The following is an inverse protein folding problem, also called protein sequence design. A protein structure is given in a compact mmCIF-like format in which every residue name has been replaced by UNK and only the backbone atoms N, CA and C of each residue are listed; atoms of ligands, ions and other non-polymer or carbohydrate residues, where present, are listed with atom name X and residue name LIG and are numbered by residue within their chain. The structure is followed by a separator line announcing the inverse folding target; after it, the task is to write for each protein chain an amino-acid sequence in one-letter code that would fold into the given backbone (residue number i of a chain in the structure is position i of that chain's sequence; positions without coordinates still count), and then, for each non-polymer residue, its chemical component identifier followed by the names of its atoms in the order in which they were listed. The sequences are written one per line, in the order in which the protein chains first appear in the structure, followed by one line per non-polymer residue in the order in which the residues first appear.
data_IF_205589576984
#
_entry.id   IF_205589576984
#
_cell.length_a   1.000
_cell.length_b   1.000
_cell.length_c   1.000
_cell.angle_alpha   90.00
_cell.angle_beta   90.00
_cell.angle_gamma   90.00
#
_symmetry.space_group_name_H-M   'P 1'
#
loop_
_entity.id
_entity.type
_entity.pdbx_description
1 polymer ?
#
# COMPACT_ATOMS: atom_id res chain seq x y z
N UNK A 1 -5.04 11.65 15.11
CA UNK A 1 -6.57 11.37 15.02
C UNK A 1 -6.96 9.97 15.49
N UNK A 2 -6.70 8.71 15.09
CA UNK A 2 -7.05 7.66 15.03
C UNK A 2 -6.49 6.84 16.39
N UNK A 3 -6.41 7.60 17.37
CA UNK A 3 -5.70 6.78 18.26
C UNK A 3 -6.62 5.74 19.59
N UNK A 4 -6.56 4.53 19.89
CA UNK A 4 -7.41 3.99 20.44
C UNK A 4 -8.00 4.17 21.53
N UNK A 5 -6.95 4.67 22.39
CA UNK A 5 -7.52 5.33 23.47
C UNK A 5 -8.25 7.13 23.83
N UNK A 6 -6.98 7.72 23.41
CA UNK A 6 -7.68 9.28 23.42
C UNK A 6 -7.24 10.14 21.81
N UNK A 7 -7.54 9.33 21.03
CA UNK A 7 -8.05 9.93 19.52
C UNK A 7 -8.86 10.62 19.70
N UNK A 8 -9.30 11.35 18.14
CA UNK A 8 -10.49 12.24 18.26
C UNK A 8 -11.51 11.22 18.23
N UNK A 9 -11.12 10.25 17.10
CA UNK A 9 -11.66 9.23 17.04
C UNK A 9 -12.68 8.63 18.35
N UNK A 10 -11.79 7.99 18.88
CA UNK A 10 -12.57 7.40 20.42
C UNK A 10 -13.31 7.99 21.53
N UNK A 11 -12.92 9.60 20.84
CA UNK A 11 -13.77 10.04 21.86
C UNK A 11 -15.04 10.50 20.83
N UNK A 12 -15.00 10.78 19.47
CA UNK A 12 -16.43 11.07 18.87
C UNK A 12 -17.15 9.96 18.75
N UNK A 13 -16.71 8.58 18.84
CA UNK A 13 -17.45 7.26 18.88
C UNK A 13 -17.97 7.03 20.62
N UNK A 14 -17.36 7.55 21.62
CA UNK A 14 -17.96 7.60 23.14
C UNK A 14 -19.46 8.48 22.88
N UNK A 15 -19.83 9.67 22.42
CA UNK A 15 -20.13 10.30 22.08
C UNK A 15 -21.58 9.92 21.26
N UNK A 16 -21.39 9.28 20.06
CA UNK A 16 -21.63 9.09 18.97
C UNK A 16 -21.67 7.59 18.65
N UNK A 17 -22.19 6.19 19.13
CA UNK A 17 -21.56 4.90 18.83
C UNK A 17 -21.50 4.73 17.30
N UNK A 18 -22.80 6.01 16.66
CA UNK A 18 -22.81 5.13 15.20
C UNK A 18 -22.36 6.08 14.09
N UNK A 19 -21.20 7.19 14.80
CA UNK A 19 -20.34 7.68 14.04
C UNK A 19 -19.08 6.73 13.22
N UNK A 20 -19.91 6.78 11.96
CA UNK A 20 -18.91 5.75 11.37
C UNK A 20 -17.14 6.70 10.97
N UNK A 21 -16.20 6.30 11.58
CA UNK A 21 -14.82 6.91 11.19
C UNK A 21 -14.27 6.34 9.66
N UNK A 22 -14.17 7.08 9.47
CA UNK A 22 -13.22 6.77 7.77
C UNK A 22 -12.38 7.47 7.38
N UNK A 23 -11.00 6.68 7.77
CA UNK A 23 -9.94 7.95 7.14
C UNK A 23 -9.71 7.81 5.86
N UNK A 24 -9.19 9.07 5.09
CA UNK A 24 -9.14 9.12 3.81
C UNK A 24 -8.14 7.77 2.94
N UNK A 25 -8.83 7.41 1.91
CA UNK A 25 -8.61 6.07 1.60
C UNK A 25 -6.72 6.29 1.01
N UNK A 26 -6.27 7.43 0.57
CA UNK A 26 -4.75 7.79 0.28
C UNK A 26 -4.10 7.56 1.84
N UNK A 27 -4.66 8.04 2.78
CA UNK A 27 -3.83 8.46 4.49
C UNK A 27 -3.76 6.42 4.52
N UNK A 28 -5.15 5.58 4.48
CA UNK A 28 -5.09 4.51 4.72
C UNK A 28 -3.81 3.66 4.24
N UNK A 29 -3.77 4.06 2.70
CA UNK A 29 -2.54 3.24 1.87
C UNK A 29 -1.28 4.09 2.90
N UNK A 30 -1.19 5.06 3.03
CA UNK A 30 0.26 5.30 3.52
C UNK A 30 0.47 4.81 4.81
N UNK A 31 -0.47 4.36 5.91
CA UNK A 31 -0.26 4.11 6.75
C UNK A 31 -0.07 2.64 7.01
N UNK A 32 -0.04 2.13 6.13
CA UNK A 32 -0.36 0.52 5.46
C UNK A 32 1.60 0.12 4.95
N UNK A 33 1.95 1.30 4.19
CA UNK A 33 3.44 0.85 4.31
C UNK A 33 3.95 1.74 5.44
N UNK A 34 3.92 2.78 5.81
CA UNK A 34 4.58 3.01 6.67
C UNK A 34 4.98 2.25 7.65
N UNK A 35 3.32 1.30 8.47
CA UNK A 35 3.87 0.95 9.21
C UNK A 35 4.54 -0.51 9.11
N UNK A 36 4.30 -0.96 7.83
CA UNK A 36 4.97 -2.48 7.09
C UNK A 36 6.40 -1.96 7.50
N UNK A 37 6.82 -0.58 7.10
CA UNK A 37 8.09 0.00 6.99
C UNK A 37 8.79 0.10 8.48
N UNK A 38 8.53 0.07 9.47
CA UNK A 38 8.37 0.60 10.46
C UNK A 38 8.97 -0.82 11.64
N UNK A 39 7.59 -2.10 10.98
CA UNK A 39 7.14 -3.07 12.05
C UNK A 39 7.78 -4.40 11.73
N UNK A 40 8.48 -4.53 10.37
CA UNK A 40 9.45 -5.21 9.65
C UNK A 40 10.28 -5.01 9.40
N UNK A 41 11.10 -5.81 10.36
CA UNK A 41 12.72 -5.42 10.43
C UNK A 41 13.52 -5.53 8.97
N UNK A 42 13.21 -6.51 8.25
CA UNK A 42 14.11 -6.24 6.70
C UNK A 42 13.42 -4.89 5.69
N UNK A 43 12.01 -4.43 5.57
CA UNK A 43 11.65 -3.19 5.08
C UNK A 43 12.12 -2.32 6.05
N UNK A 44 12.47 -2.53 7.41
CA UNK A 44 13.23 -1.26 8.36
C UNK A 44 14.71 -0.80 7.42
N UNK A 45 15.38 -1.92 7.69
CA UNK A 45 16.69 -1.68 7.48
C UNK A 45 17.17 -1.20 5.74
N UNK A 46 15.82 -1.93 4.81
CA UNK A 46 15.91 -1.50 3.76
C UNK A 46 15.48 0.02 3.62
N UNK A 47 14.45 0.89 4.03
CA UNK A 47 13.92 2.09 4.25
C UNK A 47 15.31 3.08 4.97
N UNK A 48 16.29 2.36 5.88
CA UNK A 48 17.04 2.90 6.50
C UNK A 48 18.73 3.23 5.78
N UNK A 49 18.67 2.23 4.78
CA UNK A 49 19.89 2.15 3.70
C UNK A 49 19.91 3.03 2.85
N UNK A 50 18.53 3.16 2.14
CA UNK A 50 17.79 4.22 1.10
C UNK A 50 18.16 5.47 1.68
N UNK A 51 17.50 5.99 3.01
CA UNK A 51 17.80 7.19 3.90
C UNK A 51 19.03 8.07 3.71
N UNK A 52 19.97 6.84 4.04
CA UNK A 52 21.30 7.52 4.32
C UNK A 52 22.20 7.54 2.86
N UNK A 53 21.82 6.72 1.65
CA UNK A 53 22.26 7.04 0.47
C UNK A 53 21.77 8.13 0.29
N UNK A 54 20.49 8.85 0.26
CA UNK A 54 19.66 9.96 -0.44
C UNK A 54 20.56 10.97 0.57
N UNK A 55 20.98 10.72 1.96
CA UNK A 55 21.75 11.76 2.59
C UNK A 55 23.00 12.06 2.33
N UNK A 56 23.40 11.21 1.73
CA UNK A 56 25.20 11.13 1.31
C UNK A 56 24.83 11.93 0.38
N UNK A 57 24.40 11.67 -1.01
CA UNK A 57 24.13 12.29 -2.48
C UNK A 57 23.40 13.09 -2.13
N UNK A 58 23.15 13.92 -1.17
CA UNK A 58 22.60 15.04 -1.32
C UNK A 58 23.63 16.34 -0.25
N UNK A 59 24.79 15.57 -0.37
CA UNK A 59 25.93 16.67 0.12
C UNK A 59 26.79 17.42 -1.15
N UNK A 60 27.04 18.44 -1.14
CA UNK A 60 27.01 19.39 -2.19
C UNK A 60 28.38 19.30 -3.38
N UNK A 61 29.59 18.51 -2.39
CA UNK A 61 30.31 17.86 -3.59
C UNK A 61 29.92 16.47 -4.40
N UNK A 62 29.48 16.01 -3.53
CA UNK A 62 28.59 14.20 -4.19
C UNK A 62 27.46 14.59 -4.68
N UNK A 63 27.09 15.73 -4.67
CA UNK A 63 25.74 16.04 -5.92
C UNK A 63 26.37 16.55 -6.94
N UNK A 64 27.52 17.71 -6.93
CA UNK A 64 28.08 17.77 -7.88
C UNK A 64 29.02 16.55 -9.02
N UNK A 65 29.27 15.73 -8.07
CA UNK A 65 30.04 14.75 -8.66
C UNK A 65 29.07 13.45 -9.57
N UNK A 66 28.24 13.14 -8.25
CA UNK A 66 26.84 12.51 -9.45
C UNK A 66 26.41 13.17 -10.11
N UNK A 67 26.19 14.38 -10.54
CA UNK A 67 25.44 14.94 -11.39
C UNK A 67 26.37 14.98 -12.40
N UNK A 68 27.67 15.22 -12.75
CA UNK A 68 28.16 14.90 -13.67
C UNK A 68 28.44 13.54 -14.38
N UNK A 69 28.62 12.11 -13.15
CA UNK A 69 28.38 10.81 -13.87
C UNK A 69 27.31 10.55 -14.66
N UNK A 70 26.48 11.30 -14.44
CA UNK A 70 24.62 10.83 -15.05
C UNK A 70 24.82 11.40 -16.05
N UNK A 71 25.56 12.57 -16.09
CA UNK A 71 25.24 13.57 -17.91
C UNK A 71 26.70 12.76 -18.62
N UNK A 72 28.02 12.15 -18.22
CA UNK A 72 28.49 11.58 -18.89
C UNK A 72 28.21 10.04 -19.22
N UNK A 73 27.14 9.64 -18.37
CA UNK A 73 26.97 7.98 -18.36
C UNK A 73 25.36 8.27 -19.60
N UNK A 74 24.76 9.21 -19.38
CA UNK A 74 23.19 9.41 -19.88
C UNK A 74 23.19 10.44 -20.70
N UNK A 75 22.89 10.48 -22.04
CA UNK A 75 22.10 11.71 -22.63
C UNK A 75 20.76 12.49 -22.24
N UNK A 76 20.33 12.25 -21.18
CA UNK A 76 18.99 12.48 -20.64
C UNK A 76 19.09 13.40 -19.42
N UNK A 77 17.51 14.55 -19.40
CA UNK A 77 18.05 14.88 -17.57
C UNK A 77 18.66 14.01 -16.43
N UNK A 78 19.30 14.89 -15.93
CA UNK A 78 19.92 14.42 -14.51
C UNK A 78 18.45 14.20 -13.58
N UNK A 79 18.94 13.27 -12.65
CA UNK A 79 17.61 12.67 -11.87
C UNK A 79 18.11 12.87 -10.65
N UNK A 80 17.19 13.32 -9.90
CA UNK A 80 17.66 14.00 -8.54
C UNK A 80 17.39 12.82 -7.63
N UNK A 81 17.85 12.33 -6.48
CA UNK A 81 17.18 11.52 -5.49
C UNK A 81 16.31 12.32 -4.60
N UNK A 82 15.20 11.44 -4.14
CA UNK A 82 14.21 11.82 -3.37
C UNK A 82 14.28 11.60 -1.97
N UNK A 83 14.19 12.84 -0.99
CA UNK A 83 14.41 12.67 0.83
C UNK A 83 13.22 11.79 1.23
N UNK A 84 12.98 11.02 2.04
CA UNK A 84 12.16 10.24 2.44
C UNK A 84 11.37 10.89 3.08
N UNK A 85 10.17 11.09 3.63
CA UNK A 85 9.68 11.51 4.56
C UNK A 85 8.61 10.88 5.24
N UNK A 86 8.89 10.82 6.43
CA UNK A 86 8.22 9.47 7.27
C UNK A 86 6.74 9.86 7.29
N UNK A 87 5.99 10.88 6.65
CA UNK A 87 4.69 10.85 7.12
C UNK A 87 3.73 11.00 5.20
N UNK A 88 5.15 11.47 4.43
CA UNK A 88 4.06 11.11 2.74
C UNK A 88 4.82 9.81 1.77
N UNK A 89 3.73 8.84 1.91
CA UNK A 89 3.94 7.79 0.73
C UNK A 89 4.69 7.82 -0.37
N UNK A 90 4.32 9.16 -0.83
CA UNK A 90 4.29 9.73 -2.49
C UNK A 90 6.04 9.75 -2.89
N UNK A 91 6.61 10.07 -1.86
CA UNK A 91 7.97 10.40 -1.39
C UNK A 91 8.65 9.31 -1.72
N UNK A 92 8.43 8.02 -1.27
CA UNK A 92 8.81 6.63 -0.99
C UNK A 92 9.04 6.46 -2.24
N UNK A 93 8.06 6.25 -3.19
CA UNK A 93 8.00 5.49 -4.32
C UNK A 93 8.46 6.26 -5.25
N UNK A 94 8.88 7.83 -4.87
CA UNK A 94 9.77 8.78 -6.16
C UNK A 94 11.27 8.62 -5.72
N UNK A 95 11.65 7.98 -4.52
CA UNK A 95 12.87 7.62 -3.73
C UNK A 95 13.39 6.27 -4.85
N UNK A 96 12.87 5.46 -4.04
CA UNK A 96 12.72 3.76 -5.17
C UNK A 96 13.27 4.17 -6.69
N UNK A 97 12.34 5.27 -6.86
CA UNK A 97 12.25 5.07 -8.75
C UNK A 97 13.39 5.60 -9.34
N UNK A 98 13.66 6.52 -8.32
CA UNK A 98 15.13 7.45 -8.64
C UNK A 98 16.50 6.54 -8.39
N UNK A 99 16.41 5.78 -7.54
CA UNK A 99 17.58 5.32 -7.27
C UNK A 99 17.88 3.62 -8.16
N UNK A 100 16.22 3.50 -8.76
CA UNK A 100 16.74 2.09 -9.54
C UNK A 100 16.62 3.00 -10.93
N UNK A 101 16.29 4.44 -11.76
CA UNK A 101 17.11 4.52 -12.37
C UNK A 101 18.33 5.20 -12.96
N UNK A 102 18.88 5.55 -11.67
CA UNK A 102 20.06 6.31 -11.41
C UNK A 102 21.20 5.08 -10.81
N UNK A 103 21.03 3.78 -10.96
CA UNK A 103 21.80 2.78 -10.24
C UNK A 103 22.98 2.42 -10.21
N UNK A 104 23.18 2.67 -11.77
CA UNK A 104 24.53 2.67 -12.62
C UNK A 104 25.50 3.76 -11.78
N UNK A 105 24.59 5.10 -12.29
CA UNK A 105 25.52 6.10 -12.02
C UNK A 105 25.93 6.06 -10.84
N UNK A 106 25.00 6.04 -10.01
CA UNK A 106 24.95 5.76 -8.48
C UNK A 106 26.25 5.00 -8.04
N UNK A 107 26.52 4.06 -8.27
CA UNK A 107 27.54 2.91 -7.94
C UNK A 107 29.07 3.26 -8.13
N UNK A 108 29.11 3.96 -9.57
CA UNK A 108 30.00 5.03 -10.68
C UNK A 108 30.56 6.12 -9.44
N UNK A 109 29.60 6.74 -8.89
CA UNK A 109 29.98 8.03 -8.26
C UNK A 109 30.65 7.54 -6.28
N UNK A 110 29.73 6.41 -6.47
CA UNK A 110 30.82 5.70 -5.61
C UNK A 110 32.06 5.64 -5.17
N UNK A 111 32.17 4.63 -6.34
CA UNK A 111 33.57 3.84 -6.51
C UNK A 111 34.31 5.20 -6.96
N UNK A 112 34.04 6.48 -7.53
CA UNK A 112 35.42 7.46 -7.50
C UNK A 112 35.11 8.40 -6.39
N UNK A 113 34.66 8.43 -5.58
CA UNK A 113 34.57 8.98 -4.07
C UNK A 113 35.48 7.72 -2.82
N UNK A 114 34.87 6.88 -3.25
CA UNK A 114 35.93 5.90 -2.29
C UNK A 114 37.63 5.89 -2.51
N UNK A 115 37.70 6.20 -3.85
CA UNK A 115 39.19 6.31 -4.66
C UNK A 115 39.74 7.35 -4.00
N UNK A 116 39.19 8.43 -3.67
CA UNK A 116 39.25 9.73 -2.86
C UNK A 116 40.81 9.77 -1.57
N UNK A 117 41.58 10.49 -1.74
CA UNK A 117 42.38 10.14 -0.55
C UNK A 117 42.21 10.13 1.12
N UNK A 118 42.07 9.44 1.20
CA UNK A 118 41.63 8.86 3.04
C UNK A 118 40.92 10.19 3.83
N UNK A 119 39.88 10.37 3.08
CA UNK A 119 39.17 11.82 3.61
C UNK A 119 38.12 10.65 4.59
N UNK A 120 37.47 11.26 5.43
CA UNK A 120 36.08 10.85 6.44
C UNK A 120 35.03 10.19 4.76
N UNK A 121 34.80 11.47 3.88
CA UNK A 121 33.94 10.92 2.69
C UNK A 121 34.45 9.59 1.98
N UNK A 122 35.53 8.97 1.76
CA UNK A 122 35.97 8.32 1.15
C UNK A 122 35.89 6.86 1.98
N UNK A 123 35.93 6.84 3.23
CA UNK A 123 35.49 5.77 4.31
C UNK A 123 34.02 5.89 4.08
N UNK A 124 32.86 7.33 4.19
CA UNK A 124 31.50 7.01 4.36
C UNK A 124 31.23 6.06 2.63
N UNK A 125 31.39 6.62 1.66
CA UNK A 125 31.15 6.16 0.38
C UNK A 125 31.72 4.73 0.36
N UNK A 126 32.58 4.35 0.62
CA UNK A 126 32.75 2.75 1.06
C UNK A 126 31.77 1.71 1.26
N UNK A 127 31.49 2.57 2.80
CA UNK A 127 29.89 1.91 3.24
C UNK A 127 28.94 2.04 3.09
N UNK A 128 28.51 3.20 2.33
CA UNK A 128 27.28 3.79 1.52
C UNK A 128 27.47 2.08 0.01
N UNK A 129 28.21 2.08 -0.32
CA UNK A 129 29.08 1.15 -1.80
C UNK A 129 28.61 -0.21 -0.71
N UNK A 130 29.21 -0.82 0.16
CA UNK A 130 28.40 -1.43 0.46
C UNK A 130 27.38 -1.95 0.82
N UNK A 131 26.74 -1.18 1.21
CA UNK A 131 24.79 -1.38 1.26
C UNK A 131 24.09 -1.53 0.49
N UNK A 132 24.74 -1.45 -0.73
CA UNK A 132 24.30 -1.84 -2.19
C UNK A 132 24.51 -3.03 -2.67
N UNK A 133 23.76 -3.81 -1.64
CA UNK A 133 24.08 -5.61 -1.81
C UNK A 133 22.87 -6.42 -2.44
N UNK A 134 23.16 -7.53 -3.14
CA UNK A 134 22.05 -8.14 -4.01
C UNK A 134 20.67 -7.95 -3.18
N UNK A 135 20.62 -7.88 -1.97
CA UNK A 135 19.17 -7.82 -1.12
C UNK A 135 19.27 -6.35 -1.01
N UNK A 136 19.93 -5.05 -1.05
CA UNK A 136 19.15 -4.11 -1.28
C UNK A 136 18.49 -3.85 -2.87
N UNK A 137 19.19 -4.29 -3.84
CA UNK A 137 18.81 -4.39 -5.14
C UNK A 137 17.17 -4.96 -5.24
N UNK A 138 16.86 -6.48 -4.79
CA UNK A 138 16.26 -7.12 -4.58
C UNK A 138 15.02 -6.81 -3.96
N UNK A 139 14.89 -5.90 -2.61
CA UNK A 139 14.00 -4.86 -1.64
C UNK A 139 13.83 -3.58 -2.89
N UNK A 140 14.54 -2.93 -3.48
CA UNK A 140 14.12 -1.50 -4.24
C UNK A 140 13.37 -2.28 -5.62
N UNK A 141 13.72 -3.49 -6.15
CA UNK A 141 13.19 -3.83 -7.56
C UNK A 141 11.16 -4.28 -6.69
N UNK A 142 11.31 -5.12 -5.76
CA UNK A 142 10.49 -5.25 -4.88
C UNK A 142 9.73 -4.39 -4.28
N UNK A 143 10.40 -3.61 -3.53
CA UNK A 143 9.19 -2.23 -3.22
C UNK A 143 8.90 -1.50 -4.35
N UNK A 144 9.72 -0.78 -5.09
CA UNK A 144 9.31 -0.42 -6.40
C UNK A 144 8.20 -0.63 -7.10
N UNK A 145 7.90 -2.32 -7.31
CA UNK A 145 6.55 -2.92 -8.10
C UNK A 145 5.45 -2.16 -6.77
N UNK A 146 5.83 -2.63 -5.54
CA UNK A 146 4.27 -2.54 -4.91
C UNK A 146 4.06 -1.07 -4.15
N UNK A 147 5.06 -0.83 -4.08
CA UNK A 147 4.70 1.35 -3.99
C UNK A 147 4.36 1.76 -5.97
N UNK A 148 4.84 1.06 -6.99
CA UNK A 148 3.80 1.26 -7.92
C UNK A 148 2.32 1.59 -8.45
N UNK A 149 1.84 0.24 -8.09
CA UNK A 149 0.90 -0.16 -7.90
C UNK A 149 -0.25 0.41 -6.46
N UNK A 150 0.51 0.47 -5.39
CA UNK A 150 -0.47 1.51 -4.80
C UNK A 150 -0.19 3.28 -4.99
N UNK A 151 0.53 3.38 -5.76
CA UNK A 151 0.66 4.87 -6.25
C UNK A 151 -0.58 5.17 -7.22
N UNK A 152 -0.45 4.07 -7.99
CA UNK A 152 -1.56 4.07 -9.26
C UNK A 152 -2.94 3.62 -8.32
N UNK A 153 -3.44 3.21 -7.54
CA UNK A 153 -4.28 3.18 -6.45
C UNK A 153 -4.32 4.62 -6.04
N UNK A 154 -3.71 5.28 -5.59
CA UNK A 154 -3.86 6.63 -4.87
C UNK A 154 -4.03 7.51 -5.48
N UNK A 155 -3.37 7.34 -6.76
CA UNK A 155 -4.01 8.57 -8.04
C UNK A 155 -5.62 8.54 -8.28
N UNK A 156 -5.94 7.19 -8.54
CA UNK A 156 -7.40 6.66 -8.88
C UNK A 156 -7.93 7.29 -7.76
N UNK A 157 -8.13 6.69 -6.35
CA UNK A 157 -8.72 7.07 -5.49
C UNK A 157 -8.86 9.11 -5.24
N UNK A 158 -7.87 9.30 -5.56
CA UNK A 158 -7.91 10.45 -5.47
C UNK A 158 -8.46 11.80 -6.53
N UNK A 159 -9.07 10.53 -7.42
CA UNK A 159 -9.66 11.33 -8.61
C UNK A 159 -11.05 12.11 -8.49
N UNK A 160 -11.55 12.60 -8.96
CA UNK A 160 -12.44 13.74 -8.68
C UNK A 160 -13.90 13.26 -8.99
N UNK A 161 -13.85 12.31 -10.14
CA UNK A 161 -15.14 11.86 -10.44
C UNK A 161 -15.14 10.42 -9.87
N UNK A 162 -14.31 9.65 -8.98
CA UNK A 162 -14.43 8.71 -8.52
C UNK A 162 -15.51 8.35 -7.71
N UNK A 163 -16.31 7.31 -8.17
CA UNK A 163 -17.27 6.76 -7.12
C UNK A 163 -17.31 5.63 -6.01
N UNK A 164 -18.30 5.52 -5.01
CA UNK A 164 -17.57 4.82 -4.19
C UNK A 164 -17.47 3.47 -4.70
N UNK A 165 -18.25 2.59 -5.46
CA UNK A 165 -17.99 1.88 -6.05
C UNK A 165 -17.00 1.00 -6.61
N UNK A 166 -16.62 2.01 -7.36
CA UNK A 166 -15.23 2.17 -8.29
C UNK A 166 -14.00 1.84 -6.97
N UNK A 167 -14.29 2.81 -6.38
CA UNK A 167 -12.79 3.03 -5.07
C UNK A 167 -12.90 1.75 -4.01
N UNK A 168 -14.06 0.98 -4.23
CA UNK A 168 -14.42 -0.42 -3.62
C UNK A 168 -13.61 -1.43 -4.65
N UNK A 169 -13.61 -0.97 -5.79
CA UNK A 169 -13.45 -2.18 -6.51
C UNK A 169 -11.91 -2.43 -6.80
N UNK A 170 -11.28 -0.95 -6.99
CA UNK A 170 -10.16 -0.99 -7.10
C UNK A 170 -8.97 -1.44 -6.16
N UNK A 171 -9.12 -1.62 -4.69
CA UNK A 171 -8.64 -1.41 -3.71
C UNK A 171 -8.52 -3.29 -3.23
N UNK A 172 -9.89 -3.50 -3.92
CA UNK A 172 -10.02 -5.60 -3.87
C UNK A 172 -9.02 -6.00 -4.98
N UNK A 173 -9.47 -5.14 -5.84
CA UNK A 173 -8.28 -5.42 -7.13
C UNK A 173 -6.91 -5.98 -6.85
N UNK A 174 -6.57 -4.60 -5.75
CA UNK A 174 -5.23 -4.27 -5.39
C UNK A 174 -4.84 -5.30 -4.24
N UNK A 175 -6.00 -5.78 -3.36
CA UNK A 175 -5.60 -7.22 -3.03
C UNK A 175 -5.39 -8.33 -3.67
N UNK A 176 -6.07 -8.34 -4.46
CA UNK A 176 -5.33 -9.69 -5.57
C UNK A 176 -4.41 -10.06 -6.17
N UNK A 177 -4.33 -8.88 -6.66
CA UNK A 177 -3.08 -8.66 -7.25
C UNK A 177 -1.83 -9.11 -6.27
N UNK A 178 -1.93 -8.43 -4.92
CA UNK A 178 -0.63 -8.86 -4.24
C UNK A 178 -1.04 -10.26 -3.65
N UNK A 179 -2.08 -10.65 -4.20
CA UNK A 179 -2.09 -11.95 -3.29
C UNK A 179 -2.01 -13.13 -4.58
N UNK A 180 -1.51 -12.59 -5.76
CA UNK A 180 -1.56 -13.25 -6.53
C UNK A 180 0.20 -13.03 -6.55
N UNK A 181 0.88 -11.95 -6.53
CA UNK A 181 2.22 -12.13 -6.80
C UNK A 181 2.79 -12.65 -5.42
N UNK A 182 2.43 -13.02 -4.26
CA UNK A 182 2.17 -14.17 -3.36
C UNK A 182 2.41 -15.28 -3.62
N UNK A 183 1.17 -15.64 -4.64
CA UNK A 183 1.51 -16.99 -4.72
C UNK A 183 2.20 -18.14 -5.77
N UNK A 184 2.91 -19.25 -4.53
CA UNK A 184 3.61 -19.53 -5.35
C UNK A 184 3.71 -20.78 -6.81
N UNK A 185 2.34 -20.59 -6.83
CA UNK A 185 1.87 -21.97 -7.95
C UNK A 185 1.51 -20.55 -9.46
N UNK A 186 1.41 -19.61 -9.14
CA UNK A 186 0.77 -18.65 -10.17
C UNK A 186 1.88 -18.61 -11.54
N UNK A 187 1.46 -19.42 -12.64
CA UNK A 187 1.88 -18.93 -13.81
C UNK A 187 1.82 -17.58 -14.13
N UNK A 188 2.59 -17.00 -15.24
CA UNK A 188 2.72 -15.79 -16.03
C UNK A 188 1.33 -15.94 -16.69
N UNK A 189 -0.22 -15.40 -16.47
CA UNK A 189 -0.74 -15.65 -17.39
C UNK A 189 -0.85 -14.59 -17.92
N UNK A 190 -1.26 -14.89 -19.00
CA UNK A 190 -1.25 -13.88 -20.65
C UNK A 190 -1.53 -12.74 -20.47
N UNK A 191 -2.24 -12.16 -19.32
CA UNK A 191 -2.78 -10.73 -18.93
C UNK A 191 -1.37 -9.91 -18.78
N UNK A 192 -0.82 -9.31 -19.77
CA UNK A 192 1.08 -9.00 -19.68
C UNK A 192 1.10 -8.17 -18.51
N UNK A 193 0.69 -7.49 -17.57
CA UNK A 193 0.88 -6.48 -16.13
C UNK A 193 1.11 -8.01 -15.42
N UNK A 194 0.72 -9.06 -14.95
CA UNK A 194 0.77 -9.76 -13.68
C UNK A 194 2.10 -10.25 -13.49
N UNK A 195 2.79 -9.65 -12.49
CA UNK A 195 4.19 -10.06 -11.77
C UNK A 195 4.01 -10.31 -11.05
N UNK A 196 4.56 -11.67 -10.90
CA UNK A 196 4.89 -12.74 -10.16
C UNK A 196 6.18 -12.09 -9.41
N UNK A 197 6.40 -13.21 -8.30
CA UNK A 197 7.91 -13.50 -7.76
C UNK A 197 8.92 -13.96 -8.54
N UNK A 198 8.73 -14.84 -9.14
CA UNK A 198 9.62 -14.92 -10.46
C UNK A 198 10.34 -13.74 -11.17
N UNK A 199 9.59 -12.57 -11.82
CA UNK A 199 9.40 -11.33 -12.78
C UNK A 199 10.51 -10.93 -11.74
N UNK A 200 10.29 -10.05 -10.21
CA UNK A 200 10.81 -9.66 -9.81
C UNK A 200 12.20 -9.92 -9.60
N UNK A 201 12.59 -11.61 -9.16
CA UNK A 201 13.55 -12.04 -9.08
C UNK A 201 14.43 -12.13 -10.22
N UNK A 202 13.91 -12.19 -11.65
CA UNK A 202 14.84 -12.62 -12.71
C UNK A 202 14.94 -11.25 -13.32
N UNK A 203 14.69 -9.76 -12.92
CA UNK A 203 14.76 -8.44 -13.00
C UNK A 203 15.74 -8.18 -12.36
N UNK A 204 16.35 -8.56 -10.47
CA UNK A 204 16.85 -8.39 -10.00
C UNK A 204 18.21 -9.29 -10.26
N UNK A 205 18.08 -10.42 -10.68
CA UNK A 205 19.34 -11.09 -11.35
C UNK A 205 19.85 -10.18 -12.49
N UNK A 206 19.20 -9.84 -13.82
CA UNK A 206 19.65 -8.99 -14.49
C UNK A 206 20.19 -7.64 -14.17
N UNK A 207 19.45 -6.93 -13.37
CA UNK A 207 20.11 -5.66 -13.01
C UNK A 207 21.23 -5.50 -12.20
N UNK A 208 21.71 -6.58 -10.80
CA UNK A 208 22.70 -7.05 -10.47
C UNK A 208 23.95 -7.81 -10.86
N UNK A 209 23.77 -8.08 -12.13
CA UNK A 209 24.62 -8.59 -13.82
C UNK A 209 25.38 -7.54 -14.02
N UNK A 210 23.83 -6.50 -14.82
CA UNK A 210 24.26 -4.98 -15.03
C UNK A 210 25.25 -3.97 -14.32
N UNK A 211 24.99 -4.41 -12.77
CA UNK A 211 25.77 -3.25 -12.46
C UNK A 211 27.10 -4.59 -11.10
N UNK A 212 27.72 -5.47 -12.03
CA UNK A 212 28.68 -5.88 -11.55
C UNK A 212 28.53 -6.92 -9.57
N UNK A 213 27.38 -6.79 -9.04
CA UNK A 213 27.54 -6.84 -7.90
C UNK A 213 27.03 -8.46 -8.07
N UNK A 214 27.56 -9.76 -6.74
CA UNK A 214 27.33 -10.67 -7.07
C UNK A 214 25.73 -11.10 -6.89
N UNK A 215 25.25 -11.95 -7.49
CA UNK A 215 23.75 -12.64 -7.19
C UNK A 215 24.01 -13.88 -6.21
N UNK A 216 23.22 -14.39 -5.50
CA UNK A 216 23.27 -15.60 -5.06
C UNK A 216 23.20 -17.04 -5.88
N UNK A 217 24.07 -17.35 -5.52
CA UNK A 217 24.46 -18.74 -6.63
C UNK A 217 23.59 -19.67 -6.13
N UNK A 218 22.88 -20.87 -6.88
CA UNK A 218 22.20 -21.81 -5.90
C UNK A 218 22.79 -23.52 -5.82
N UNK A 219 24.06 -22.99 -6.14
CA UNK A 219 25.14 -24.21 -6.07
C UNK A 219 25.36 -23.45 -4.25
N UNK A 220 25.35 -25.06 -3.67
CA UNK A 220 25.71 -24.86 -2.28
C UNK A 220 26.96 -25.00 -2.00
N UNK A 221 27.09 -23.07 -1.34
CA UNK A 221 28.50 -22.90 -0.28
C UNK A 221 28.03 -23.10 0.90
N UNK A 222 28.98 -24.26 1.09
CA UNK A 222 29.01 -24.59 2.75
C UNK A 222 29.18 -23.41 3.17
N UNK A 223 28.60 -22.92 4.38
CA UNK A 223 28.43 -21.76 5.17
C UNK A 223 30.19 -21.60 5.88
N UNK A 224 30.54 -20.67 5.67
CA UNK A 224 31.71 -20.78 6.25
C UNK A 224 32.54 -20.90 7.26
N UNK A 225 32.44 -22.29 7.75
CA UNK A 225 32.79 -23.84 9.14
C UNK A 225 31.16 -23.27 9.58
N UNK A 226 30.65 -24.42 10.24
CA UNK A 226 29.25 -24.32 11.17
C UNK A 226 29.90 -23.34 12.60
N UNK A 227 29.36 -22.29 12.46
CA UNK A 227 29.61 -21.46 13.62
C UNK A 227 28.93 -22.26 14.77
N UNK A 228 30.07 -22.37 16.01
CA UNK A 228 28.93 -23.29 16.95
C UNK A 228 27.83 -23.18 17.30
N UNK A 229 27.10 -24.22 17.03
CA UNK A 229 25.65 -24.20 17.35
C UNK A 229 25.39 -23.62 19.13
N UNK A 230 25.30 -22.40 19.11
CA UNK A 230 25.06 -21.76 20.37
C UNK A 230 23.71 -22.30 21.08
N UNK A 231 24.05 -23.81 22.16
CA UNK A 231 24.01 -24.27 23.38
C UNK A 231 23.01 -22.83 24.47
N UNK A 232 22.03 -23.07 24.43
CA UNK A 232 21.49 -21.71 25.61
C UNK A 232 22.09 -22.20 27.02
N UNK A 233 22.84 -21.60 27.99
CA UNK A 233 23.23 -21.56 28.98
C UNK A 233 21.95 -22.33 29.68
N UNK A 234 22.64 -23.29 30.72
CA UNK A 234 21.74 -24.63 31.34
C UNK A 234 20.55 -23.97 31.71
N UNK A 235 20.53 -22.95 32.57
CA UNK A 235 19.72 -22.51 33.53
C UNK A 235 18.63 -21.74 32.44
N UNK A 236 18.49 -21.32 30.90
CA UNK A 236 17.75 -20.65 30.14
C UNK A 236 17.13 -21.81 29.51
N UNK A 237 17.28 -23.40 29.67
CA UNK A 237 16.38 -24.35 29.06
C UNK A 237 15.20 -24.73 28.86
N UNK A 238 14.31 -23.49 30.13
CA UNK A 238 12.96 -23.65 30.39
C UNK A 238 12.40 -21.98 29.76
N UNK A 239 13.06 -21.42 29.22
CA UNK A 239 12.89 -20.32 28.73
C UNK A 239 12.07 -20.39 27.32
N UNK A 240 10.90 -19.41 27.26
CA UNK A 240 10.49 -19.06 25.88
C UNK A 240 11.44 -17.99 25.54
N UNK A 241 12.01 -17.90 24.56
CA UNK A 241 12.96 -17.08 23.29
C UNK A 241 11.79 -15.90 22.67
N UNK A 242 10.70 -14.95 23.00
CA UNK A 242 10.06 -14.34 22.19
C UNK A 242 10.69 -13.88 21.26
N UNK A 243 11.96 -13.31 21.48
CA UNK A 243 12.53 -12.55 19.79
C UNK A 243 14.08 -12.64 19.92
N UNK A 244 14.62 -12.79 19.27
CA UNK A 244 16.55 -13.04 19.42
C UNK A 244 16.87 -11.56 19.15
N UNK A 245 17.35 -11.00 19.47
CA UNK A 245 18.42 -9.93 19.13
C UNK A 245 19.81 -10.13 18.79
N UNK A 246 20.00 -9.89 17.28
CA UNK A 246 21.34 -9.68 17.10
C UNK A 246 22.10 -10.83 16.55
N UNK A 247 21.17 -11.71 15.62
CA UNK A 247 21.63 -12.42 14.07
C UNK A 247 21.26 -12.19 13.02
N UNK A 248 21.87 -11.58 11.77
CA UNK A 248 21.85 -11.37 10.80
C UNK A 248 22.13 -12.70 10.36
N UNK A 249 20.39 -13.79 9.95
CA UNK A 249 20.69 -14.57 9.14
C UNK A 249 21.06 -13.95 7.91
N UNK A 250 22.34 -14.65 7.45
CA UNK A 250 22.86 -14.17 6.01
C UNK A 250 21.87 -15.35 4.85
N UNK A 251 21.12 -14.33 4.22
CA UNK A 251 20.02 -14.40 2.98
C UNK A 251 21.06 -15.63 1.80
N UNK A 252 21.44 -16.43 1.90
CA UNK A 252 22.32 -16.54 1.24
C UNK A 252 21.79 -17.48 0.13
N UNK A 253 20.22 -17.75 -0.40
CA UNK A 253 19.74 -18.90 -1.04
C UNK A 253 18.51 -17.96 -1.52
N UNK A 254 17.96 -18.38 -2.59
CA UNK A 254 16.83 -17.33 -3.32
C UNK A 254 15.25 -17.84 -2.13
N UNK A 255 15.59 -19.20 -1.77
CA UNK A 255 13.88 -19.57 -1.17
C UNK A 255 14.35 -18.35 0.27
N UNK A 256 15.29 -18.32 0.85
CA UNK A 256 15.46 -17.66 1.79
C UNK A 256 14.71 -16.03 1.57
N UNK A 257 15.29 -15.64 0.50
CA UNK A 257 15.10 -14.39 0.79
C UNK A 257 13.54 -14.27 0.13
N UNK A 258 12.96 -15.03 -0.26
CA UNK A 258 11.76 -15.09 -0.81
C UNK A 258 10.51 -15.40 0.55
N UNK A 259 10.91 -16.54 1.30
CA UNK A 259 10.30 -16.85 2.45
C UNK A 259 10.50 -15.46 3.59
N UNK A 260 11.75 -15.33 3.81
CA UNK A 260 11.82 -14.65 4.97
C UNK A 260 12.12 -12.51 4.78
N UNK A 261 12.05 -12.53 3.83
CA UNK A 261 11.84 -11.04 3.26
C UNK A 261 10.23 -11.29 2.82
N UNK A 262 10.13 -11.16 1.35
CA UNK A 262 9.71 -10.79 -0.05
C UNK A 262 8.13 -11.35 0.90
N UNK A 263 7.81 -12.47 1.30
CA UNK A 263 6.45 -13.25 2.26
C UNK A 263 6.34 -12.23 3.23
N UNK A 264 6.91 -12.01 3.87
CA UNK A 264 7.02 -10.95 5.35
C UNK A 264 6.33 -9.96 4.82
N UNK A 265 6.90 -9.12 4.32
CA UNK A 265 6.28 -8.22 3.87
C UNK A 265 5.16 -7.80 3.18
N UNK A 266 4.61 -8.89 2.23
CA UNK A 266 3.72 -8.87 1.43
C UNK A 266 2.41 -9.37 2.46
N UNK A 267 2.47 -10.62 3.29
CA UNK A 267 1.51 -10.67 4.17
C UNK A 267 1.16 -9.86 5.18
N UNK A 268 2.42 -8.99 5.62
CA UNK A 268 2.23 -7.81 6.27
C UNK A 268 1.17 -6.74 5.70
N UNK A 269 1.61 -6.04 4.22
CA UNK A 269 0.81 -5.54 3.59
C UNK A 269 -0.52 -6.09 3.34
N UNK A 270 -0.68 -7.24 2.91
CA UNK A 270 -2.31 -7.64 2.21
C UNK A 270 -3.01 -7.94 3.86
N UNK A 271 -2.56 -8.31 4.89
CA UNK A 271 -2.98 -7.96 6.25
C UNK A 271 -3.34 -6.80 6.84
N UNK A 272 -2.25 -5.93 6.68
CA UNK A 272 -2.57 -4.10 6.68
C UNK A 272 -3.97 -3.38 6.20
N UNK A 273 -3.67 -3.65 4.82
CA UNK A 273 -4.58 -3.37 3.51
C UNK A 273 -6.21 -3.71 3.88
N UNK A 274 -6.20 -5.28 4.18
CA UNK A 274 -7.65 -6.29 4.67
C UNK A 274 -8.03 -5.65 5.98
N UNK A 275 -7.46 -5.25 6.96
CA UNK A 275 -7.37 -4.89 8.57
C UNK A 275 -7.77 -2.93 8.13
N UNK A 276 -7.26 -2.51 7.37
CA UNK A 276 -8.08 -1.22 7.71
C UNK A 276 -9.06 -0.86 6.39
N UNK A 277 -8.92 -1.40 5.56
CA UNK A 277 -10.45 -1.52 3.98
C UNK A 277 -11.28 -2.82 4.96
N UNK A 278 -11.32 -2.19 6.08
CA UNK A 278 -12.42 -3.54 6.71
C UNK A 278 -13.76 -3.85 6.34
N UNK A 279 -14.06 -5.01 6.32
CA UNK A 279 -15.27 -5.48 5.43
C UNK A 279 -16.53 -4.39 5.74
N UNK A 280 -16.47 -4.14 6.78
CA UNK A 280 -17.80 -3.31 6.88
C UNK A 280 -17.69 -2.10 6.29
N UNK A 281 -16.59 -1.35 6.72
CA UNK A 281 -16.08 0.03 6.09
C UNK A 281 -16.59 -0.10 4.01
N UNK A 282 -16.19 -1.24 3.44
CA UNK A 282 -16.19 -1.47 2.03
C UNK A 282 -17.97 -1.55 2.06
N UNK A 283 -18.52 -2.51 2.63
CA UNK A 283 -20.21 -3.00 2.77
C UNK A 283 -20.88 -1.83 2.59
N UNK A 284 -20.25 -0.66 3.82
CA UNK A 284 -21.30 0.72 4.11
C UNK A 284 -20.82 1.61 2.91
N UNK A 285 -19.66 1.29 2.10
CA UNK A 285 -19.76 2.27 1.11
C UNK A 285 -20.45 1.62 -0.05
N UNK A 286 -20.57 0.27 -0.54
CA UNK A 286 -21.29 -0.57 -1.39
C UNK A 286 -22.92 -0.10 -1.09
N UNK A 287 -23.30 -0.29 0.06
CA UNK A 287 -24.43 0.41 0.32
C UNK A 287 -25.06 1.54 0.22
N UNK A 288 -24.22 2.37 0.34
CA UNK A 288 -24.25 3.94 -0.40
C UNK A 288 -24.06 4.23 -1.67
N UNK A 289 -23.28 3.15 -2.20
CA UNK A 289 -23.82 2.98 -4.28
C UNK A 289 -25.03 2.87 -4.14
N UNK A 290 -25.51 1.83 -3.58
CA UNK A 290 -27.01 1.40 -3.88
C UNK A 290 -28.05 2.25 -3.82
N UNK A 291 -27.98 3.23 -3.02
CA UNK A 291 -28.60 4.89 -2.97
C UNK A 291 -28.36 5.58 -4.27
N UNK A 292 -27.15 5.23 -5.09
CA UNK A 292 -26.92 5.71 -6.24
C UNK A 292 -27.79 5.96 -7.52
N UNK A 293 -28.90 6.87 -8.16
CA UNK A 293 -29.82 5.91 -9.12
C UNK A 293 -28.99 5.81 -10.52
N UNK A 294 -27.81 6.83 -10.45
CA UNK A 294 -26.80 6.12 -11.69
C UNK A 294 -26.16 5.27 -11.68
N UNK A 295 -26.25 3.91 -10.37
CA UNK A 295 -25.23 2.75 -10.12
C UNK A 295 -26.38 1.79 -11.00
N UNK A 296 -25.61 0.36 -11.39
CA UNK A 296 -26.06 -0.63 -11.62
C UNK A 296 -27.14 -1.35 -10.77
N UNK A 297 -26.69 -1.49 -9.21
CA UNK A 297 -26.87 -1.26 -8.15
C UNK A 297 -27.82 -0.87 -7.34
N UNK A 298 -28.40 0.58 -8.33
CA UNK A 298 -29.40 1.06 -7.52
C UNK A 298 -30.42 0.03 -6.74
N UNK A 299 -31.00 0.50 -5.66
CA UNK A 299 -32.07 -0.05 -4.62
C UNK A 299 -32.01 -1.18 -4.45
N UNK A 300 -30.72 -2.53 -4.69
CA UNK A 300 -30.42 -3.58 -4.69
C UNK A 300 -30.41 -3.82 -2.70
N UNK A 301 -31.13 -4.29 -1.95
CA UNK A 301 -31.20 -5.05 -1.28
C UNK A 301 -29.91 -5.49 -0.53
N UNK A 302 -30.00 -6.68 -1.13
CA UNK A 302 -28.80 -7.65 -0.45
C UNK A 302 -26.84 -6.78 -0.77
N UNK A 303 -26.67 -5.53 -1.71
CA UNK A 303 -26.23 -4.70 -1.17
C UNK A 303 -25.97 -3.32 -0.20
N UNK A 304 -27.82 -2.99 -0.30
CA UNK A 304 -27.76 -2.07 1.13
C UNK A 304 -27.89 -2.90 2.47
N UNK A 305 -28.27 -4.16 2.79
CA UNK A 305 -28.23 -5.14 4.07
C UNK A 305 -27.24 -4.60 4.87
N UNK A 306 -25.96 -4.69 4.61
CA UNK A 306 -25.57 -4.13 5.58
C UNK A 306 -25.12 -3.00 5.97
N UNK A 307 -24.89 -1.94 5.05
CA UNK A 307 -25.37 -0.40 5.61
C UNK A 307 -26.43 -0.30 6.65
N UNK A 308 -27.38 -1.31 6.36
CA UNK A 308 -28.88 -1.27 7.20
C UNK A 308 -28.71 -1.92 8.54
N UNK A 309 -28.14 -2.70 8.65
CA UNK A 309 -27.62 -3.59 9.93
C UNK A 309 -26.56 -2.75 10.37
N UNK A 310 -25.66 -1.81 10.36
CA UNK A 310 -25.08 -1.04 10.68
C UNK A 310 -25.86 0.42 11.80
N UNK A 311 -26.56 0.66 10.97
CA UNK A 311 -27.16 1.74 11.52
C UNK A 311 -29.22 1.27 12.12
N UNK A 312 -28.73 -0.11 12.31
CA UNK A 312 -30.20 -1.01 12.76
C UNK A 312 -31.19 -0.10 12.81
N UNK A 313 -31.50 -0.10 11.25
CA UNK A 313 -32.71 -0.14 10.30
C UNK A 313 -33.31 -1.72 10.58
N UNK A 314 -34.80 -1.40 10.27
CA UNK A 314 -35.81 -2.20 10.26
C UNK A 314 -35.63 -3.19 8.83
N UNK A 315 -35.40 -4.20 8.90
CA UNK A 315 -34.82 -5.15 7.05
C UNK A 315 -36.61 -5.36 6.65
N UNK A 316 -37.30 -5.82 7.66
CA UNK A 316 -38.26 -6.30 7.09
C UNK A 316 -39.11 -4.49 6.34
N UNK A 317 -39.23 -3.75 7.10
CA UNK A 317 -39.48 -2.30 6.57
C UNK A 317 -39.09 -2.05 5.49
N UNK A 318 -37.47 -1.98 5.25
CA UNK A 318 -36.65 -1.60 4.32
C UNK A 318 -37.04 -2.72 2.72
N UNK A 319 -37.35 -3.88 2.98
CA UNK A 319 -37.43 -4.70 1.73
C UNK A 319 -38.73 -4.59 0.66
N UNK A 320 -39.57 -3.78 1.59
CA UNK A 320 -40.73 -3.30 1.60
C UNK A 320 -41.01 -1.75 0.99
N UNK A 321 -40.32 -0.96 1.52
CA UNK A 321 -39.75 0.65 1.19
C UNK A 321 -38.91 0.39 0.19
N UNK A 322 -38.15 -0.17 -0.31
CA UNK A 322 -37.14 -0.79 -1.59
C UNK A 322 -37.95 -0.97 -2.78
N UNK A 323 -38.99 -1.61 -2.56
CA UNK A 323 -39.78 -2.35 -3.95
C UNK A 323 -40.46 -1.29 -4.25
N UNK A 324 -41.05 -0.78 -3.35
CA UNK A 324 -42.18 0.63 -3.18
C UNK A 324 -41.96 1.98 -3.95
N UNK A 325 -40.48 2.12 -3.53
CA UNK A 325 -39.96 3.53 -3.99
C UNK A 325 -39.51 3.39 -5.19
N UNK A 326 -38.48 1.88 -5.55
CA UNK A 326 -38.62 1.68 -7.14
C UNK A 326 -39.97 1.70 -8.35
N UNK A 327 -40.98 1.32 -7.46
CA UNK A 327 -42.46 1.25 -8.13
C UNK A 327 -42.73 3.08 -8.61
N UNK A 328 -42.75 3.91 -7.63
CA UNK A 328 -43.40 5.47 -7.36
C UNK A 328 -42.28 5.73 -8.64
N UNK A 329 -40.80 5.57 -8.44
CA UNK A 329 -40.23 5.96 -9.52
C UNK A 329 -40.16 5.90 -10.91
N UNK A 330 -40.44 4.93 -11.35
CA UNK A 330 -40.95 4.28 -12.30
C UNK A 330 -42.22 5.16 -13.10
N UNK A 331 -43.40 5.24 -12.05
CA UNK A 331 -44.96 6.16 -12.12
C UNK A 331 -44.18 7.36 -12.44
N UNK A 332 -43.76 8.10 -11.91
CA UNK A 332 -43.41 9.27 -11.78
C UNK A 332 -42.44 9.90 -13.93
N UNK A 333 -41.54 8.93 -13.33
CA UNK A 333 -40.95 9.02 -14.97
C UNK A 333 -41.87 8.93 -16.14
N UNK A 334 -42.89 8.13 -16.06
CA UNK A 334 -43.81 7.85 -17.34
C UNK A 334 -44.95 8.99 -16.93
N UNK A 335 -45.19 10.13 -15.94
CA UNK A 335 -46.29 11.09 -15.55
C UNK A 335 -45.66 12.70 -15.64
N UNK A 336 -44.46 12.92 -14.90
CA UNK A 336 -43.96 14.10 -14.53
C UNK A 336 -42.41 14.41 -15.17
N UNK A 337 -41.49 13.60 -16.02
CA UNK A 337 -40.62 13.92 -16.30
C UNK A 337 -39.55 13.82 -15.48
N UNK A 338 -39.47 13.70 -13.98
CA UNK A 338 -38.75 13.93 -13.03
C UNK A 338 -37.39 12.99 -13.14
N UNK A 339 -36.70 13.31 -13.79
CA UNK A 339 -34.99 12.76 -13.75
C UNK A 339 -34.31 12.67 -12.03
N UNK A 340 -33.81 11.74 -11.65
CA UNK A 340 -33.09 11.84 -10.73
C UNK A 340 -31.82 11.11 -10.90
N UNK A 341 -30.62 11.84 -10.70
CA UNK A 341 -29.67 11.66 -10.85
C UNK A 341 -28.30 11.34 -9.71
N UNK A 342 -28.54 12.33 -9.26
CA UNK A 342 -27.86 12.16 -7.76
C UNK A 342 -28.50 11.70 -6.50
N UNK A 343 -27.74 11.18 -5.57
CA UNK A 343 -28.05 10.72 -4.35
C UNK A 343 -28.96 11.81 -3.61
N UNK A 344 -28.34 13.05 -3.81
CA UNK A 344 -29.29 14.09 -3.23
C UNK A 344 -30.43 14.47 -3.62
N UNK A 345 -30.58 14.60 -5.05
CA UNK A 345 -31.89 14.40 -5.45
C UNK A 345 -32.90 13.44 -5.82
N UNK A 346 -32.92 12.64 -4.97
CA UNK A 346 -32.73 11.07 -4.62
C UNK A 346 -33.78 10.95 -3.08
N UNK A 347 -32.48 11.96 -2.56
CA UNK A 347 -33.06 12.32 -1.39
C UNK A 347 -34.57 13.24 -1.27
N UNK A 348 -34.13 14.14 -1.83
CA UNK A 348 -34.83 15.35 -2.12
C UNK A 348 -36.66 14.65 -2.45
N UNK A 349 -36.66 13.72 -3.10
CA UNK A 349 -37.10 13.19 -4.52
C UNK A 349 -38.31 12.26 -2.98
N UNK A 350 -37.73 11.50 -2.38
CA UNK A 350 -37.83 10.75 -0.86
C UNK A 350 -39.30 12.23 0.24
N UNK A 351 -38.28 13.28 0.54
CA UNK A 351 -38.92 14.10 1.31
C UNK A 351 -40.13 14.16 1.87
N UNK A 352 -40.52 14.09 0.50
CA UNK A 352 -42.53 14.34 0.38
C UNK A 352 -43.35 12.95 1.03
N UNK A 353 -42.10 11.93 1.45
CA UNK A 353 -42.73 10.64 1.39
C UNK A 353 -42.39 10.02 2.56
N UNK A 354 -41.42 10.97 3.74
CA UNK A 354 -40.68 10.47 4.20
C UNK A 354 -41.17 9.63 5.45
N UNK A 355 -42.84 9.72 5.94
CA UNK A 355 -43.48 8.54 6.15
C UNK A 355 -43.35 6.94 5.78
N UNK A 356 -43.89 6.72 4.88
CA UNK A 356 -44.00 6.01 4.05
C UNK A 356 -42.51 4.94 3.75
N UNK A 357 -41.21 6.13 3.58
CA UNK A 357 -40.34 5.06 3.50
C UNK A 357 -39.02 5.70 4.27
N UNK A 358 -39.53 5.59 5.79
CA UNK A 358 -38.65 5.96 6.66
C UNK A 358 -37.39 5.55 6.87
N UNK A 359 -36.81 3.88 6.84
CA UNK A 359 -35.86 3.34 6.69
C UNK A 359 -34.84 4.02 5.46
N UNK A 360 -35.44 3.88 4.34
CA UNK A 360 -34.70 4.16 3.15
C UNK A 360 -34.69 5.64 3.24
N UNK A 361 -35.61 6.89 3.40
CA UNK A 361 -35.13 8.13 3.32
C UNK A 361 -33.80 8.51 4.50
N UNK A 362 -34.02 7.68 6.12
CA UNK A 362 -32.94 7.75 6.92
C UNK A 362 -31.57 7.43 5.99
N UNK A 363 -31.41 6.48 5.63
CA UNK A 363 -30.02 5.81 4.80
C UNK A 363 -29.65 6.97 3.55
N UNK A 364 -30.86 7.37 2.90
CA UNK A 364 -30.37 8.52 2.26
C UNK A 364 -29.79 9.74 2.83
N UNK A 365 -30.39 9.93 3.80
CA UNK A 365 -29.70 11.62 4.63
C UNK A 365 -28.40 10.79 5.13
N UNK A 366 -28.12 9.73 5.95
CA UNK A 366 -27.12 9.34 5.96
C UNK A 366 -25.64 9.33 5.00
N UNK A 367 -26.08 8.65 3.59
CA UNK A 367 -25.59 8.95 2.88
C UNK A 367 -24.98 10.25 2.13
N UNK A 368 -25.48 10.89 2.32
CA UNK A 368 -25.03 12.60 1.64
C UNK A 368 -24.42 13.09 2.59
N UNK A 369 -24.38 12.74 4.37
CA UNK A 369 -23.27 13.10 5.48
C UNK A 369 -22.24 12.44 5.08
N UNK A 370 -22.46 11.02 5.00
CA UNK A 370 -21.19 10.48 5.06
C UNK A 370 -19.67 10.90 4.38
N UNK A 371 -18.80 11.23 5.18
CA UNK A 371 -17.62 11.67 4.25
C UNK A 371 -16.92 10.86 3.54
N UNK A 372 -17.34 11.13 2.39
CA UNK A 372 -16.66 10.43 0.91
C UNK A 372 -15.57 11.05 0.96
N UNK A 373 -14.24 10.67 1.91
CA UNK A 373 -12.75 11.17 1.43
C UNK A 373 -12.20 10.44 0.60
N UNK A 374 -12.13 10.89 -0.61
CA UNK A 374 -11.32 10.98 -1.75
C UNK A 374 -10.78 12.41 -1.09
N UNK A 375 -8.80 11.80 -1.46
CA UNK A 375 -8.39 12.89 -0.47
C UNK A 375 -8.50 14.92 -1.34
#
# INVERSE_FOLDING_TARGET
MSGRLNGVQARIKKEVPCALYIHCMSHRLNLVIVDTGKNVQAANEFFVKLEKLDVFCSTSVVHSVFTNVQQEMSSKSVIQLKQLSDTRWTCQHAACNAVLKTLDPLLETLKILAEGNHTERAVEAKSVHQFIDFGFILALVFFENILERTQMLSNMLQARDLDLASAVLLVRTIIEELEEVRNPESEPEASANSVTMGHVWAETIQLSMKCGIPAPTDEYIEPPSKKRDRRPPFHLRNSIILETVGHRQQLLRKEDFIKKFMYVVLDRIISELKSRFSRDSLEIMEGVQSLNPRSDSFLNFKKLQPMANFYSCNMENMEIELKQAMLTLQRKKSSDAIEVDTILEFTNFLEPYSIPFLELYRLCKIACVLPVSSA
#
